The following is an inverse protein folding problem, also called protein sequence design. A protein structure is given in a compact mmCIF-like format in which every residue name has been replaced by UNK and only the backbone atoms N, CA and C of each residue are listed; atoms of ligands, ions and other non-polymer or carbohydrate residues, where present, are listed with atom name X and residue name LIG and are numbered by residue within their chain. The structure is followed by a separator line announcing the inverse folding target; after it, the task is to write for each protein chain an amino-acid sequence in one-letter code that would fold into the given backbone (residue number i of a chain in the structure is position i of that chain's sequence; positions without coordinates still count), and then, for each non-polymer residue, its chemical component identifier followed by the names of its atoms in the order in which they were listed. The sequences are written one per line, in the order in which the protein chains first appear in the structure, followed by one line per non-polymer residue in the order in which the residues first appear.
data_IF_387456627351
#
_entry.id   IF_387456627351
#
_cell.length_a   1.000
_cell.length_b   1.000
_cell.length_c   1.000
_cell.angle_alpha   90.00
_cell.angle_beta   90.00
_cell.angle_gamma   90.00
#
_symmetry.space_group_name_H-M   'P 1'
#
loop_
_entity.id
_entity.type
_entity.pdbx_description
1 polymer ?
#
# COMPACT_ATOMS: atom_id res chain seq x y z
N UNK A 1 6.05 -11.57 -34.15
CA UNK A 1 5.28 -11.14 -32.48
C UNK A 1 6.54 -11.13 -31.95
N UNK A 2 7.07 -10.45 -30.82
CA UNK A 2 7.76 -10.77 -29.74
C UNK A 2 6.96 -11.37 -28.42
N UNK A 3 7.52 -12.49 -28.57
CA UNK A 3 7.71 -13.49 -27.38
C UNK A 3 8.39 -13.00 -26.33
N UNK A 4 8.86 -11.77 -25.95
CA UNK A 4 10.00 -11.59 -25.14
C UNK A 4 9.01 -10.88 -23.71
N UNK A 5 9.72 -11.19 -22.78
CA UNK A 5 9.13 -10.32 -21.77
C UNK A 5 8.78 -11.67 -20.10
N UNK A 6 8.47 -12.98 -20.28
CA UNK A 6 8.13 -13.91 -19.25
C UNK A 6 9.79 -14.18 -18.58
N UNK A 7 9.21 -14.14 -17.65
CA UNK A 7 10.53 -15.18 -16.59
C UNK A 7 10.03 -16.77 -16.50
N UNK A 8 10.90 -17.47 -15.85
CA UNK A 8 11.11 -18.80 -15.58
C UNK A 8 10.31 -19.07 -13.80
N UNK A 9 8.85 -19.50 -13.96
CA UNK A 9 8.03 -18.92 -12.95
C UNK A 9 7.77 -20.41 -12.21
N UNK A 10 8.09 -21.56 -12.42
CA UNK A 10 8.85 -22.93 -11.75
C UNK A 10 8.76 -23.64 -10.67
N UNK A 11 10.12 -22.32 -9.95
CA UNK A 11 10.09 -21.91 -8.91
C UNK A 11 9.21 -21.90 -7.75
N UNK A 12 8.33 -20.44 -8.07
CA UNK A 12 7.33 -19.88 -7.89
C UNK A 12 6.13 -20.91 -7.80
N UNK A 13 5.56 -21.74 -8.61
CA UNK A 13 4.88 -23.02 -9.13
C UNK A 13 5.11 -23.72 -7.70
N UNK A 14 6.21 -24.26 -7.73
CA UNK A 14 6.81 -25.03 -6.57
C UNK A 14 6.36 -24.88 -5.02
N UNK A 15 6.52 -23.55 -4.81
CA UNK A 15 6.55 -23.14 -3.58
C UNK A 15 5.17 -23.03 -3.14
N UNK A 16 4.20 -22.11 -4.35
CA UNK A 16 2.62 -22.14 -3.70
C UNK A 16 2.04 -23.66 -4.11
N UNK A 17 2.60 -24.78 -5.26
CA UNK A 17 1.88 -26.02 -4.53
C UNK A 17 2.22 -26.57 -3.01
N UNK A 18 3.31 -26.20 -2.64
CA UNK A 18 3.25 -26.59 -1.47
C UNK A 18 2.82 -25.68 0.14
N UNK A 19 1.95 -24.80 -0.62
CA UNK A 19 1.03 -23.59 0.26
C UNK A 19 2.19 -22.73 1.06
N UNK A 20 2.95 -22.34 0.03
CA UNK A 20 4.24 -21.41 0.24
C UNK A 20 3.74 -19.27 -0.24
N UNK A 21 4.10 -18.93 0.90
CA UNK A 21 3.49 -17.65 0.07
C UNK A 21 4.65 -16.87 -0.93
N UNK A 22 3.73 -16.56 -2.38
CA UNK A 22 4.93 -15.70 -2.77
C UNK A 22 5.17 -13.68 -2.58
N UNK A 23 5.87 -13.34 -3.08
CA UNK A 23 6.04 -11.90 -2.47
C UNK A 23 5.61 -11.00 -3.34
N UNK A 24 5.32 -10.07 -3.71
CA UNK A 24 4.79 -8.82 -5.30
C UNK A 24 5.53 -8.92 -6.56
N UNK A 25 6.46 -9.35 -5.93
CA UNK A 25 7.38 -9.35 -7.10
C UNK A 25 7.21 -10.86 -7.63
N UNK A 26 7.17 -11.37 -7.28
CA UNK A 26 6.83 -13.40 -7.96
C UNK A 26 5.36 -13.59 -7.91
N UNK A 27 4.81 -12.65 -8.03
CA UNK A 27 3.19 -12.65 -8.25
C UNK A 27 3.03 -11.98 -9.66
N UNK A 28 3.60 -10.81 -9.36
CA UNK A 28 4.08 -10.15 -10.89
C UNK A 28 4.46 -10.86 -12.01
N UNK A 29 5.56 -11.72 -11.89
CA UNK A 29 6.27 -12.64 -12.37
C UNK A 29 5.24 -13.86 -13.23
N UNK A 30 4.36 -13.96 -12.45
CA UNK A 30 3.27 -15.46 -12.73
C UNK A 30 2.42 -14.53 -13.71
N UNK A 31 2.19 -13.19 -13.06
CA UNK A 31 0.92 -12.27 -14.08
C UNK A 31 1.32 -12.15 -15.72
N UNK A 32 2.67 -11.86 -15.52
CA UNK A 32 3.23 -11.55 -16.72
C UNK A 32 3.58 -12.86 -17.31
N UNK A 33 3.75 -14.05 -17.21
CA UNK A 33 3.69 -15.19 -17.84
C UNK A 33 2.35 -15.76 -18.30
N UNK A 34 1.04 -15.31 -17.13
CA UNK A 34 -0.18 -15.73 -18.24
C UNK A 34 -0.59 -14.75 -19.30
N UNK A 35 0.14 -13.71 -18.97
CA UNK A 35 -0.25 -12.58 -19.94
C UNK A 35 0.09 -12.89 -21.29
N UNK A 36 1.05 -13.66 -21.47
CA UNK A 36 2.17 -13.90 -23.16
C UNK A 36 1.54 -14.71 -23.07
N UNK A 37 1.19 -16.01 -22.67
CA UNK A 37 0.21 -17.32 -22.45
C UNK A 37 -1.04 -17.23 -23.53
N UNK A 38 -1.87 -16.06 -22.58
CA UNK A 38 -3.30 -15.46 -23.22
C UNK A 38 -2.33 -14.98 -24.71
N UNK A 39 -1.50 -14.14 -25.01
CA UNK A 39 -1.16 -13.35 -26.22
C UNK A 39 -1.25 -14.15 -27.07
N UNK A 40 0.17 -15.27 -26.61
CA UNK A 40 0.60 -16.31 -28.00
C UNK A 40 -0.86 -17.49 -28.30
N UNK A 41 -1.81 -17.50 -27.65
CA UNK A 41 -2.96 -18.61 -27.85
C UNK A 41 -3.78 -17.12 -29.05
N UNK A 42 -3.89 -15.78 -28.73
CA UNK A 42 -4.66 -15.03 -29.32
C UNK A 42 -4.03 -15.10 -30.85
N UNK A 43 -2.80 -14.85 -30.77
CA UNK A 43 -2.19 -14.37 -31.84
C UNK A 43 -2.08 -15.99 -32.69
N UNK A 44 -2.03 -16.84 -32.35
CA UNK A 44 -2.38 -17.83 -32.85
C UNK A 44 -3.95 -18.28 -34.09
N UNK A 45 -4.94 -17.91 -33.15
CA UNK A 45 -6.53 -17.72 -33.60
C UNK A 45 -6.35 -16.25 -34.20
N UNK A 46 -5.69 -15.40 -34.77
CA UNK A 46 -5.82 -14.58 -35.58
C UNK A 46 -4.93 -14.65 -37.00
N UNK A 47 -4.36 -15.18 -36.97
CA UNK A 47 -3.41 -15.23 -38.19
C UNK A 47 -3.72 -16.54 -38.97
N UNK A 48 -4.43 -17.77 -38.43
CA UNK A 48 -4.65 -19.11 -39.24
C UNK A 48 -5.68 -18.72 -40.21
N UNK A 49 -5.93 -17.55 -40.49
CA UNK A 49 -7.10 -17.83 -41.86
C UNK A 49 -6.62 -18.76 -43.06
N UNK A 50 -5.65 -18.05 -43.25
CA UNK A 50 -4.87 -18.70 -44.83
C UNK A 50 -4.42 -19.89 -44.64
N UNK A 51 -2.85 -20.10 -43.88
CA UNK A 51 -2.35 -21.15 -43.29
C UNK A 51 -2.29 -21.96 -43.10
N UNK A 52 -2.59 -22.83 -43.08
CA UNK A 52 -1.93 -24.16 -42.06
C UNK A 52 -0.75 -24.68 -41.50
N UNK A 53 -0.58 -24.36 -40.36
CA UNK A 53 0.76 -25.01 -39.89
C UNK A 53 0.45 -26.06 -38.88
N UNK A 54 0.30 -26.74 -39.36
CA UNK A 54 -0.60 -28.37 -37.85
C UNK A 54 0.19 -28.32 -37.23
N UNK A 55 1.85 -28.43 -37.51
CA UNK A 55 2.99 -28.60 -36.49
C UNK A 55 2.81 -27.83 -35.10
N UNK A 56 2.59 -26.28 -35.69
CA UNK A 56 2.45 -25.48 -34.56
C UNK A 56 1.06 -25.35 -33.79
N UNK A 57 0.03 -25.69 -34.41
CA UNK A 57 -1.12 -25.68 -33.90
C UNK A 57 -1.00 -26.57 -33.03
N UNK A 58 -0.56 -27.52 -33.09
CA UNK A 58 -0.60 -28.46 -31.40
C UNK A 58 0.31 -27.82 -30.46
N UNK A 59 1.28 -27.34 -30.66
CA UNK A 59 2.10 -26.54 -29.60
C UNK A 59 0.88 -25.07 -28.95
N UNK A 60 0.19 -24.43 -29.98
CA UNK A 60 -0.89 -22.96 -29.51
C UNK A 60 -2.00 -23.83 -28.57
N UNK A 61 -2.73 -25.00 -28.74
CA UNK A 61 -3.50 -26.04 -28.52
C UNK A 61 -3.01 -26.77 -27.11
N UNK A 62 -1.98 -27.01 -26.56
CA UNK A 62 -1.57 -27.21 -25.22
C UNK A 62 -1.44 -25.50 -24.34
N UNK A 63 -1.63 -24.61 -25.01
CA UNK A 63 -1.77 -23.17 -24.17
C UNK A 63 -2.98 -23.12 -23.45
N UNK A 64 -3.37 -22.78 -22.52
CA UNK A 64 -4.57 -23.12 -22.11
C UNK A 64 -4.60 -21.34 -20.74
N UNK A 65 -4.81 -20.17 -21.41
CA UNK A 65 -5.25 -19.26 -21.06
C UNK A 65 -6.01 -19.15 -19.33
N UNK A 66 -5.09 -18.20 -18.74
CA UNK A 66 -5.56 -18.16 -17.25
C UNK A 66 -6.04 -16.61 -17.07
N UNK A 67 -7.16 -16.57 -17.42
CA UNK A 67 -7.70 -14.67 -17.60
C UNK A 67 -7.93 -14.15 -16.45
N UNK A 68 -8.52 -15.28 -15.66
CA UNK A 68 -9.23 -15.02 -14.26
C UNK A 68 -7.70 -14.86 -13.31
N UNK A 69 -6.86 -15.57 -13.74
CA UNK A 69 -5.78 -15.58 -12.85
C UNK A 69 -5.18 -14.33 -12.68
N UNK A 70 -4.62 -13.77 -14.39
CA UNK A 70 -4.15 -13.17 -15.07
C UNK A 70 -4.75 -12.02 -14.35
N UNK A 71 -5.87 -11.72 -14.06
CA UNK A 71 -6.85 -10.51 -13.80
C UNK A 71 -7.00 -10.05 -12.57
N UNK A 72 -7.04 -11.03 -11.47
CA UNK A 72 -7.51 -11.16 -10.15
C UNK A 72 -5.50 -10.80 -9.63
N UNK A 73 -4.68 -11.18 -10.45
CA UNK A 73 -3.15 -10.57 -9.99
C UNK A 73 -3.29 -8.73 -10.15
N UNK A 74 -3.59 -8.72 -11.59
CA UNK A 74 -3.34 -7.48 -12.31
C UNK A 74 -3.98 -6.47 -11.49
N UNK A 75 -5.54 -6.95 -10.97
CA UNK A 75 -6.47 -6.13 -10.20
C UNK A 75 -6.08 -5.65 -8.95
N UNK A 76 -5.23 -6.92 -7.90
CA UNK A 76 -4.84 -6.75 -6.76
C UNK A 76 -3.42 -6.06 -6.69
N UNK A 77 -2.23 -6.22 -7.60
CA UNK A 77 -0.98 -5.78 -7.59
C UNK A 77 -0.91 -4.87 -8.70
N UNK A 78 -0.54 -3.08 -7.93
CA UNK A 78 -0.52 -2.17 -9.07
C UNK A 78 1.15 -1.96 -9.06
N UNK A 79 1.95 -2.32 -8.14
CA UNK A 79 3.49 -2.24 -9.03
C UNK A 79 3.86 -3.10 -7.88
N UNK A 80 5.39 -3.48 -7.72
CA UNK A 80 6.54 -3.84 -7.04
C UNK A 80 5.98 -3.77 -5.43
N UNK A 81 5.70 -2.75 -4.91
CA UNK A 81 5.28 -1.97 -3.77
C UNK A 81 4.20 -1.85 -3.27
N UNK A 82 3.26 -2.01 -4.17
CA UNK A 82 2.06 -1.25 -4.00
C UNK A 82 0.79 -2.36 -4.44
N UNK A 83 0.24 -2.86 -2.76
CA UNK A 83 -1.01 -3.54 -3.58
C UNK A 83 -2.35 -3.01 -3.79
N UNK A 84 -3.47 -3.33 -4.04
CA UNK A 84 -4.50 -2.36 -3.99
C UNK A 84 -5.56 -2.27 -3.09
N UNK A 85 -5.92 -1.38 -2.61
CA UNK A 85 -6.64 -0.83 -1.48
C UNK A 85 -7.67 -2.09 -1.50
N UNK A 86 -8.29 -2.24 -2.37
CA UNK A 86 -10.01 -3.38 -2.05
C UNK A 86 -9.00 -4.57 -2.73
N UNK A 87 -8.20 -4.93 -2.56
CA UNK A 87 -7.26 -6.42 -3.40
C UNK A 87 -7.82 -7.59 -2.20
N UNK A 88 -8.25 -7.33 -0.87
CA UNK A 88 -9.38 -7.83 -0.22
C UNK A 88 -10.12 -7.81 0.43
N UNK A 89 -11.46 -7.96 1.08
CA UNK A 89 -12.12 -7.23 1.88
C UNK A 89 -11.53 -6.62 3.23
N UNK A 90 -10.84 -7.97 3.56
CA UNK A 90 -10.12 -7.74 4.83
C UNK A 90 -9.17 -6.15 4.97
N UNK A 91 -8.34 -6.00 3.85
CA UNK A 91 -7.28 -5.24 3.59
C UNK A 91 -8.13 -4.36 3.74
N UNK A 92 -9.48 -3.72 2.64
CA UNK A 92 -10.13 -2.47 2.36
C UNK A 92 -10.90 -2.08 4.08
N UNK A 93 -11.23 -2.70 4.80
CA UNK A 93 -11.49 -2.78 5.76
C UNK A 93 -10.36 -2.01 6.89
N UNK A 94 -9.15 -2.75 7.01
CA UNK A 94 -8.16 -2.16 7.58
C UNK A 94 -7.67 -0.78 7.23
N UNK A 95 -7.60 -0.61 5.94
CA UNK A 95 -7.32 0.42 5.48
C UNK A 95 -7.97 1.90 5.70
N UNK A 96 -9.64 1.66 5.70
CA UNK A 96 -10.34 2.26 5.87
C UNK A 96 -10.56 2.90 7.45
N UNK A 97 -10.17 2.06 8.58
CA UNK A 97 -10.00 2.09 9.95
C UNK A 97 -8.96 3.36 10.27
N UNK A 98 -7.62 2.68 9.78
CA UNK A 98 -6.12 3.59 9.62
C UNK A 98 -6.81 4.82 8.94
N UNK A 99 -7.24 4.79 7.86
CA UNK A 99 -7.80 6.24 7.91
C UNK A 99 -8.26 7.28 8.35
N UNK A 100 -9.85 7.05 8.72
CA UNK A 100 -10.85 7.15 9.27
C UNK A 100 -10.42 7.24 10.66
N UNK A 101 -9.13 6.64 11.55
CA UNK A 101 -8.57 7.12 13.05
C UNK A 101 -7.48 7.65 12.91
N UNK A 102 -6.97 8.37 11.66
CA UNK A 102 -6.08 9.39 11.60
C UNK A 102 -6.45 10.92 11.25
N UNK A 103 -7.59 10.75 10.43
CA UNK A 103 -9.28 11.77 10.54
C UNK A 103 -9.22 12.40 11.56
N UNK A 104 -9.73 11.38 12.43
CA UNK A 104 -10.40 11.46 14.35
C UNK A 104 -9.14 12.52 14.87
N UNK A 105 -7.93 11.64 14.56
CA UNK A 105 -6.87 12.27 15.58
C UNK A 105 -6.45 13.67 15.10
N UNK A 106 -6.25 13.83 13.73
CA UNK A 106 -6.21 15.36 13.47
C UNK A 106 -7.54 16.34 13.51
N UNK A 107 -8.49 16.16 13.77
CA UNK A 107 -9.78 17.12 14.29
C UNK A 107 -9.68 17.19 15.54
N UNK A 108 -8.57 15.92 16.16
CA UNK A 108 -8.86 16.45 17.55
C UNK A 108 -7.69 17.79 17.98
N UNK A 109 -6.87 17.71 17.02
CA UNK A 109 -5.58 18.05 17.14
C UNK A 109 -5.90 19.63 16.60
N UNK A 110 -6.64 19.99 16.16
CA UNK A 110 -7.22 20.91 15.04
C UNK A 110 -8.29 21.57 16.73
N UNK A 111 -9.02 20.57 17.03
CA UNK A 111 -9.54 21.55 18.41
C UNK A 111 -8.62 21.75 19.68
N UNK A 112 -7.60 20.83 19.55
CA UNK A 112 -6.49 22.00 20.71
C UNK A 112 -6.49 22.65 19.87
N UNK A 113 -5.62 23.17 18.83
CA UNK A 113 -5.30 23.96 18.00
C UNK A 113 -6.05 25.61 18.32
N UNK A 114 -6.94 25.58 18.34
CA UNK A 114 -7.84 26.30 18.48
C UNK A 114 -8.77 26.47 19.58
N UNK A 115 -8.37 25.90 20.44
CA UNK A 115 -8.86 26.30 21.90
C UNK A 115 -8.18 27.12 22.54
N UNK A 116 -8.99 27.85 23.54
CA UNK A 116 -8.85 29.16 23.98
C UNK A 116 -7.53 29.08 25.29
N UNK A 117 -7.78 27.76 25.99
CA UNK A 117 -7.55 27.39 26.75
C UNK A 117 -5.62 27.12 26.55
N UNK A 118 -5.73 26.71 25.33
CA UNK A 118 -4.24 26.52 24.65
C UNK A 118 -3.17 27.14 23.95
N UNK A 119 -3.97 28.45 23.67
CA UNK A 119 -3.58 29.27 22.47
C UNK A 119 -2.39 29.74 23.13
N UNK A 120 -2.26 30.42 24.32
CA UNK A 120 -0.92 31.13 24.58
C UNK A 120 0.82 30.06 25.11
N UNK A 121 -0.10 28.78 25.46
CA UNK A 121 0.85 28.01 25.25
C UNK A 121 1.23 27.22 23.82
N UNK A 122 1.45 27.34 23.01
CA UNK A 122 1.17 27.03 21.61
C UNK A 122 2.54 27.65 21.15
N UNK A 123 3.74 27.40 20.76
CA UNK A 123 4.34 28.20 19.82
C UNK A 123 4.33 28.65 18.30
N UNK A 124 3.43 27.25 18.07
CA UNK A 124 2.70 27.49 16.75
C UNK A 124 1.41 27.21 16.48
N UNK A 125 0.51 27.22 15.51
CA UNK A 125 -0.59 26.84 15.71
C UNK A 125 -1.19 25.43 14.44
N UNK A 126 0.50 24.69 14.13
CA UNK A 126 0.36 23.63 13.52
C UNK A 126 0.35 22.47 13.56
N UNK A 127 0.06 21.51 13.03
CA UNK A 127 0.13 19.85 13.99
C UNK A 127 1.54 19.22 12.86
N UNK A 128 2.60 18.77 13.11
CA UNK A 128 3.72 18.45 13.23
C UNK A 128 3.47 16.65 13.49
N UNK A 129 4.53 15.91 12.45
CA UNK A 129 4.91 14.47 12.68
C UNK A 129 6.11 14.64 13.51
N UNK A 130 5.91 14.13 14.95
CA UNK A 130 7.67 13.64 15.00
C UNK A 130 7.57 12.14 15.59
N UNK A 131 8.21 11.12 15.26
CA UNK A 131 8.62 10.08 15.75
C UNK A 131 7.22 9.12 15.45
N UNK A 132 6.43 9.34 14.19
CA UNK A 132 5.15 8.51 14.01
C UNK A 132 4.13 9.06 14.85
N UNK A 133 4.55 9.83 15.53
CA UNK A 133 3.16 10.43 16.30
C UNK A 133 2.98 11.98 16.17
N UNK A 134 1.82 12.23 16.07
CA UNK A 134 0.94 13.78 15.51
C UNK A 134 0.94 14.46 17.31
N UNK A 135 2.30 15.57 16.96
CA UNK A 135 2.38 16.72 17.69
C UNK A 135 1.82 18.10 17.87
N UNK A 136 1.69 19.12 18.65
CA UNK A 136 1.79 20.24 18.69
C UNK A 136 2.82 21.20 18.97
N UNK A 137 2.89 22.36 18.80
CA UNK A 137 4.23 22.57 18.76
C UNK A 137 4.06 23.57 20.47
N UNK A 138 4.54 23.27 21.24
CA UNK A 138 4.62 23.83 22.98
C UNK A 138 5.68 24.64 23.39
N UNK A 139 5.43 25.85 24.21
CA UNK A 139 6.56 27.01 24.61
C UNK A 139 7.03 25.95 25.67
N UNK A 140 8.34 26.00 25.60
CA UNK A 140 8.86 25.15 26.92
C UNK A 140 8.36 25.47 28.31
N UNK A 141 8.51 26.82 28.71
CA UNK A 141 7.71 27.32 29.68
C UNK A 141 6.23 26.88 30.22
N UNK A 142 5.85 25.84 29.31
CA UNK A 142 4.46 25.40 29.74
C UNK A 142 4.68 23.94 29.70
N UNK A 143 5.67 23.48 29.72
CA UNK A 143 5.90 21.66 29.87
C UNK A 143 4.95 21.30 30.89
N UNK A 144 5.12 22.29 31.89
CA UNK A 144 4.26 21.10 33.16
C UNK A 144 3.13 21.97 33.19
N UNK A 145 2.15 22.61 32.44
CA UNK A 145 1.00 23.19 32.10
C UNK A 145 -0.33 22.43 31.11
N UNK A 146 0.72 22.00 29.97
CA UNK A 146 0.05 21.57 28.95
C UNK A 146 0.30 20.24 29.22
N UNK A 147 -0.98 19.41 29.28
CA UNK A 147 -1.05 17.86 28.94
C UNK A 147 -1.07 17.22 28.18
N UNK A 148 0.20 16.81 28.13
CA UNK A 148 0.51 15.52 27.19
C UNK A 148 1.98 15.53 27.07
N UNK A 149 2.80 13.86 26.27
CA UNK A 149 3.73 13.39 26.11
C UNK A 149 4.95 14.31 25.21
N UNK A 150 5.97 14.70 25.59
CA UNK A 150 7.01 15.15 24.77
C UNK A 150 8.10 14.26 24.08
N UNK A 151 7.50 14.29 23.06
CA UNK A 151 8.26 13.23 21.70
C UNK A 151 9.36 14.04 21.12
N UNK A 152 9.83 15.21 20.99
CA UNK A 152 10.61 15.88 20.29
C UNK A 152 11.33 17.56 21.26
N UNK A 153 12.10 18.30 20.99
CA UNK A 153 12.37 19.28 21.08
C UNK A 153 13.48 20.19 20.00
N UNK A 154 12.80 21.43 19.78
CA UNK A 154 13.54 22.15 18.81
C UNK A 154 14.97 22.36 19.55
N UNK A 155 16.13 22.58 18.20
CA UNK A 155 17.45 22.63 18.38
C UNK A 155 17.73 23.57 19.60
N UNK A 156 16.96 24.65 19.88
CA UNK A 156 17.17 25.66 20.96
C UNK A 156 16.25 25.71 21.88
N UNK A 157 15.95 24.47 22.60
CA UNK A 157 15.42 23.95 23.52
C UNK A 157 14.00 24.59 23.72
N UNK A 158 13.73 26.00 22.79
CA UNK A 158 12.54 26.74 23.47
C UNK A 158 11.07 26.39 23.11
N UNK A 159 11.05 25.11 22.05
CA UNK A 159 10.01 24.13 21.76
C UNK A 159 9.67 22.85 21.89
N UNK A 160 9.02 22.68 22.36
CA UNK A 160 8.69 21.39 22.53
C UNK A 160 7.31 20.52 21.79
N UNK A 161 7.83 19.93 21.18
CA UNK A 161 6.74 18.78 20.43
C UNK A 161 6.06 18.05 21.45
N UNK A 162 4.88 17.92 21.22
CA UNK A 162 4.13 17.30 22.39
C UNK A 162 2.81 17.18 22.17
N UNK A 163 2.61 15.65 22.16
CA UNK A 163 1.45 15.07 21.96
C UNK A 163 0.15 15.30 23.00
N UNK A 164 -0.75 15.66 22.70
CA UNK A 164 -1.91 15.85 23.73
C UNK A 164 -2.43 14.46 24.05
N UNK A 165 -2.25 14.70 25.72
CA UNK A 165 -2.99 13.65 26.37
C UNK A 165 -4.00 12.83 25.91
N UNK A 166 -5.27 14.04 25.46
CA UNK A 166 -6.52 13.62 24.86
C UNK A 166 -6.69 12.45 23.40
N UNK A 167 -5.44 12.82 22.85
CA UNK A 167 -4.91 11.84 21.73
C UNK A 167 -3.94 11.11 21.64
N UNK A 168 -2.98 10.55 22.82
CA UNK A 168 -2.90 9.54 23.13
C UNK A 168 -3.67 8.18 22.87
N UNK A 169 -4.41 8.51 22.87
CA UNK A 169 -5.71 7.41 23.26
C UNK A 169 -6.32 7.02 21.70
N UNK A 170 -6.17 7.71 21.24
CA UNK A 170 -6.75 7.73 19.34
C UNK A 170 -5.25 7.28 18.89
N UNK A 171 -4.40 7.69 18.92
CA UNK A 171 -2.99 6.75 18.25
C UNK A 171 -2.73 5.53 19.08
N UNK A 172 -3.12 4.90 20.22
CA UNK A 172 -2.92 3.92 20.47
C UNK A 172 -3.93 2.53 20.25
#
# INVERSE_FOLDING_TARGET
PSFGGFREIRPQLKRASMAGILSIAELMSVGEFAYVCRKVKNYARKENKDEVYARLDEYFDLITPLDKLENEISRCILSETEVADDASAGLQSVRREIKASNERVKDHLNGVINSSAYRNMLQDFVITIRNDRYCVPVKAEYRSSFPGMIHDQSNTGSTLFMEPLSVIQLNN
#
